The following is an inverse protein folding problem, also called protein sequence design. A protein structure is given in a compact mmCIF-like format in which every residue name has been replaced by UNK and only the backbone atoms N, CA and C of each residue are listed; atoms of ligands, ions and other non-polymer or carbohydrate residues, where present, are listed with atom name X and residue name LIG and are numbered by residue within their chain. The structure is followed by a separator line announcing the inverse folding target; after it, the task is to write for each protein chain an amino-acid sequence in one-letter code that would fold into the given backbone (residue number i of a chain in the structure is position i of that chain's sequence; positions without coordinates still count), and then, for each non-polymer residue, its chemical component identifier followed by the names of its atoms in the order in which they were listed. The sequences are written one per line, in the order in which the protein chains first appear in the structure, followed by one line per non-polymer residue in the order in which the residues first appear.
data_IF_554669016351
#
_entry.id   IF_554669016351
#
_cell.length_a   1.000
_cell.length_b   1.000
_cell.length_c   1.000
_cell.angle_alpha   90.00
_cell.angle_beta   90.00
_cell.angle_gamma   90.00
#
_symmetry.space_group_name_H-M   'P 1'
#
loop_
_entity.id
_entity.type
_entity.pdbx_description
1 polymer ?
#
# COMPACT_ATOMS: atom_id res chain seq x y z
N UNK A 1 18.52 6.63 -19.34
CA UNK A 1 17.93 5.71 -18.54
C UNK A 1 17.86 5.02 -17.35
N UNK A 2 16.96 4.79 -16.34
CA UNK A 2 16.88 4.28 -15.57
C UNK A 2 16.66 2.60 -15.97
N UNK A 3 17.22 1.78 -15.05
CA UNK A 3 17.35 0.29 -15.54
C UNK A 3 16.01 -0.40 -14.46
N UNK A 4 15.62 -1.51 -15.40
CA UNK A 4 14.35 -1.44 -14.97
C UNK A 4 13.96 -3.26 -14.29
N UNK A 5 14.31 -2.90 -13.17
CA UNK A 5 14.44 -4.14 -12.43
C UNK A 5 13.18 -5.34 -12.58
N UNK A 6 12.23 -4.61 -12.49
CA UNK A 6 10.43 -5.58 -13.05
C UNK A 6 10.30 -4.69 -14.04
N UNK A 7 10.00 -5.97 -15.28
CA UNK A 7 9.30 -5.67 -16.57
C UNK A 7 7.87 -6.88 -16.78
N UNK A 8 6.83 -6.71 -16.81
CA UNK A 8 5.88 -7.42 -17.39
C UNK A 8 5.16 -6.79 -18.68
N UNK A 9 4.92 -7.33 -19.56
CA UNK A 9 4.22 -6.95 -20.48
C UNK A 9 3.16 -7.75 -21.11
N UNK A 10 1.46 -8.13 -20.85
CA UNK A 10 0.76 -8.32 -21.54
C UNK A 10 0.09 -9.91 -20.55
N UNK A 11 0.84 -9.93 -19.43
CA UNK A 11 0.53 -10.86 -18.48
C UNK A 11 -0.59 -11.47 -18.19
N UNK A 12 -0.93 -12.46 -19.24
CA UNK A 12 -2.13 -13.32 -18.80
C UNK A 12 -2.37 -14.78 -17.79
N UNK A 13 -2.72 -14.86 -17.11
CA UNK A 13 -3.15 -16.32 -16.49
C UNK A 13 -5.01 -16.54 -16.24
N UNK A 14 -4.97 -17.60 -16.46
CA UNK A 14 -6.84 -18.28 -16.29
C UNK A 14 -6.14 -19.68 -15.42
N UNK A 15 -6.99 -19.75 -14.69
CA UNK A 15 -7.32 -21.19 -13.49
C UNK A 15 -8.63 -21.49 -13.61
N UNK A 16 -8.82 -22.77 -14.53
CA UNK A 16 -9.96 -23.36 -14.88
C UNK A 16 -11.08 -22.10 -15.86
N UNK A 17 -12.29 -21.78 -15.36
CA UNK A 17 -12.90 -20.87 -15.90
C UNK A 17 -12.25 -18.89 -15.64
N UNK A 18 -11.96 -19.72 -14.48
CA UNK A 18 -11.39 -17.79 -13.89
C UNK A 18 -10.63 -17.00 -14.42
N UNK A 19 -10.62 -15.80 -15.03
CA UNK A 19 -9.62 -15.35 -15.78
C UNK A 19 -8.74 -14.34 -14.56
N UNK A 20 -7.79 -14.53 -14.12
CA UNK A 20 -6.79 -13.85 -12.72
C UNK A 20 -6.19 -12.55 -13.35
N UNK A 21 -5.94 -12.86 -14.64
CA UNK A 21 -4.47 -11.64 -15.44
C UNK A 21 -5.63 -11.75 -16.87
N UNK A 22 -5.88 -10.36 -17.44
CA UNK A 22 -6.38 -10.16 -18.32
C UNK A 22 -5.29 -9.05 -19.35
N UNK A 23 -4.11 -9.28 -19.76
CA UNK A 23 -3.15 -8.50 -19.82
C UNK A 23 -2.53 -7.38 -19.10
N UNK A 24 -2.11 -7.41 -17.92
CA UNK A 24 -1.47 -6.68 -16.80
C UNK A 24 -0.01 -6.43 -17.40
N UNK A 25 0.40 -4.89 -17.54
CA UNK A 25 1.95 -4.46 -17.83
C UNK A 25 2.29 -3.79 -16.11
N UNK A 26 3.37 -3.89 -16.44
CA UNK A 26 3.98 -3.18 -14.71
C UNK A 26 6.01 -3.18 -15.21
N UNK A 27 6.13 -1.88 -14.98
CA UNK A 27 7.38 -1.37 -15.28
C UNK A 27 8.04 -0.99 -13.07
N UNK A 28 8.94 -1.95 -12.69
CA UNK A 28 9.73 -0.73 -11.91
C UNK A 28 11.47 -0.63 -12.22
N UNK A 29 11.26 0.93 -11.83
CA UNK A 29 12.63 1.44 -11.88
C UNK A 29 13.72 0.50 -10.42
N UNK A 30 15.15 0.39 -10.72
CA UNK A 30 16.11 0.04 -9.74
C UNK A 30 15.45 1.19 -8.57
N UNK A 31 15.36 0.93 -7.29
CA UNK A 31 15.50 1.18 -6.09
C UNK A 31 14.00 2.34 -5.85
N UNK A 32 13.00 2.11 -6.65
CA UNK A 32 11.78 2.47 -6.46
C UNK A 32 10.89 1.36 -5.88
N UNK A 33 9.81 1.64 -5.42
CA UNK A 33 9.04 1.62 -5.06
C UNK A 33 7.51 1.30 -6.05
N UNK A 34 6.86 0.12 -6.38
CA UNK A 34 5.49 -0.31 -7.05
C UNK A 34 4.90 -0.53 -6.22
N UNK A 35 3.28 0.06 -6.08
CA UNK A 35 2.50 0.00 -5.63
C UNK A 35 1.32 -0.85 -6.07
N UNK A 36 1.11 -2.31 -6.48
CA UNK A 36 0.15 -2.91 -6.66
C UNK A 36 -1.13 -2.86 -6.45
N UNK A 37 -2.35 -1.81 -6.61
CA UNK A 37 -3.84 -1.75 -5.25
C UNK A 37 -4.46 -2.21 -5.94
N UNK A 38 -5.89 -2.66 -5.36
CA UNK A 38 -6.81 -3.40 -5.74
C UNK A 38 -6.96 -4.39 -5.16
N UNK A 39 -8.73 -4.62 -5.10
CA UNK A 39 -9.71 -5.56 -4.44
C UNK A 39 -9.12 -6.58 -4.36
N UNK A 40 -9.82 -7.45 -3.36
CA UNK A 40 -9.35 -9.32 -3.17
C UNK A 40 -9.87 -9.71 -4.42
N UNK A 41 -8.78 -10.52 -5.09
CA UNK A 41 -9.31 -11.33 -6.47
C UNK A 41 -8.90 -10.15 -7.75
N UNK A 42 -8.39 -9.03 -7.51
CA UNK A 42 -7.85 -8.26 -8.87
C UNK A 42 -6.94 -9.18 -9.59
N UNK A 43 -6.18 -9.72 -8.99
CA UNK A 43 -5.51 -10.73 -9.77
C UNK A 43 -3.36 -10.54 -8.79
N UNK A 44 -3.65 -9.58 -7.99
CA UNK A 44 -2.11 -9.24 -7.70
C UNK A 44 -1.66 -10.31 -6.72
N UNK A 45 -1.75 -10.94 -6.34
CA UNK A 45 -1.41 -12.81 -5.87
C UNK A 45 -0.80 -13.01 -7.03
N UNK A 46 -1.93 -12.94 -8.12
CA UNK A 46 -1.25 -13.64 -9.30
C UNK A 46 0.17 -13.52 -9.68
N UNK A 47 -0.14 -12.05 -9.99
CA UNK A 47 0.87 -11.27 -10.88
C UNK A 47 2.29 -11.70 -10.17
N UNK A 48 2.36 -11.40 -8.73
CA UNK A 48 3.19 -11.60 -7.59
C UNK A 48 3.63 -13.39 -8.02
N UNK A 49 2.87 -13.89 -7.78
CA UNK A 49 3.32 -15.39 -8.26
C UNK A 49 3.79 -15.96 -9.64
N UNK A 50 3.43 -15.35 -10.30
CA UNK A 50 4.44 -15.32 -12.04
C UNK A 50 5.73 -14.37 -11.68
N UNK A 51 6.20 -13.51 -11.30
CA UNK A 51 7.31 -12.70 -11.09
C UNK A 51 8.15 -13.18 -10.34
N UNK A 52 7.88 -14.36 -9.29
CA UNK A 52 8.29 -14.65 -8.53
C UNK A 52 8.80 -16.50 -8.85
N UNK A 53 8.13 -16.27 -9.75
CA UNK A 53 8.88 -17.59 -10.86
C UNK A 53 7.45 -19.11 -10.46
N UNK A 54 6.51 -18.41 -9.14
CA UNK A 54 5.76 -19.94 -8.79
C UNK A 54 4.81 -20.36 -9.55
N UNK A 55 4.41 -19.36 -10.72
CA UNK A 55 3.28 -19.56 -11.22
C UNK A 55 3.99 -19.28 -12.95
N UNK A 56 3.37 -20.11 -14.00
CA UNK A 56 3.70 -19.77 -15.77
C UNK A 56 2.69 -18.83 -16.10
N UNK A 57 2.66 -17.84 -16.80
CA UNK A 57 1.67 -17.17 -17.50
C UNK A 57 1.49 -17.74 -18.42
N UNK A 58 -0.16 -17.86 -18.45
CA UNK A 58 -0.28 -18.18 -20.25
C UNK A 58 -0.38 -17.43 -21.41
N UNK A 59 0.23 -16.40 -21.40
CA UNK A 59 0.32 -14.88 -22.04
C UNK A 59 1.08 -14.34 -21.85
N UNK A 60 2.12 -13.38 -22.34
CA UNK A 60 2.67 -12.18 -21.99
C UNK A 60 3.78 -12.68 -21.91
N UNK A 61 4.86 -11.23 -21.28
CA UNK A 61 6.50 -11.75 -20.80
C UNK A 61 6.79 -11.24 -19.39
N UNK A 62 7.62 -11.42 -19.10
CA UNK A 62 8.06 -10.87 -17.59
C UNK A 62 9.47 -10.88 -17.66
N UNK A 63 10.36 -10.24 -16.64
CA UNK A 63 11.62 -9.82 -16.33
C UNK A 63 11.84 -9.67 -15.49
N UNK A 64 12.81 -10.05 -14.59
CA UNK A 64 13.05 -9.99 -12.57
C UNK A 64 14.47 -9.87 -12.89
N UNK A 65 14.97 -8.70 -12.57
CA UNK A 65 16.36 -8.06 -12.29
C UNK A 65 17.32 -8.96 -14.15
N UNK A 66 17.04 -8.32 -14.87
CA UNK A 66 16.91 -8.68 -16.26
C UNK A 66 16.91 -10.00 -16.59
N UNK A 67 16.17 -10.99 -15.93
CA UNK A 67 16.53 -12.58 -16.24
C UNK A 67 14.79 -12.72 -16.84
N UNK A 68 14.54 -13.53 -17.54
CA UNK A 68 13.33 -14.11 -18.00
C UNK A 68 12.55 -15.24 -16.65
N UNK A 69 11.56 -14.28 -16.39
CA UNK A 69 10.59 -15.63 -15.47
C UNK A 69 10.44 -16.95 -15.63
N UNK A 70 10.33 -17.49 -16.91
CA UNK A 70 10.09 -18.35 -17.46
C UNK A 70 11.36 -19.19 -18.00
N UNK A 71 12.14 -18.92 -18.68
CA UNK A 71 13.20 -19.33 -18.87
C UNK A 71 14.75 -19.59 -18.04
N UNK A 72 14.46 -18.40 -17.39
CA UNK A 72 15.52 -18.32 -16.45
C UNK A 72 15.23 -18.14 -15.16
N UNK A 73 13.97 -18.73 -14.58
CA UNK A 73 13.69 -18.73 -13.11
C UNK A 73 14.59 -18.98 -12.15
N UNK A 74 15.34 -20.35 -12.07
CA UNK A 74 16.62 -20.06 -10.96
C UNK A 74 17.41 -19.02 -11.00
N UNK A 75 17.56 -18.03 -11.90
CA UNK A 75 18.67 -16.95 -11.81
C UNK A 75 18.00 -16.11 -11.18
N UNK A 76 16.18 -15.84 -11.66
CA UNK A 76 15.49 -15.06 -10.57
C UNK A 76 15.02 -15.25 -9.47
N UNK A 77 14.94 -16.50 -8.90
CA UNK A 77 14.41 -17.02 -7.78
C UNK A 77 16.15 -16.58 -6.50
N UNK A 78 17.57 -16.43 -7.77
CA UNK A 78 18.67 -15.80 -6.61
C UNK A 78 18.47 -14.35 -6.24
N UNK A 79 17.77 -13.76 -7.08
CA UNK A 79 18.02 -12.16 -6.88
C UNK A 79 17.09 -11.70 -6.58
N UNK A 80 15.70 -12.67 -6.04
CA UNK A 80 14.55 -12.19 -5.13
C UNK A 80 14.45 -12.61 -3.91
N UNK A 81 13.76 -11.82 -3.02
CA UNK A 81 13.28 -11.88 -1.71
C UNK A 81 11.51 -11.79 -1.73
N UNK A 82 10.77 -12.97 -1.21
CA UNK A 82 9.52 -12.97 -1.02
C UNK A 82 8.89 -12.82 0.38
N UNK A 83 7.70 -12.11 0.60
CA UNK A 83 7.06 -12.24 1.66
C UNK A 83 5.78 -12.44 1.27
N UNK A 84 5.08 -14.08 1.59
CA UNK A 84 3.62 -14.15 1.12
C UNK A 84 2.71 -14.13 2.14
N UNK A 85 1.37 -14.54 1.74
CA UNK A 85 0.75 -14.75 3.06
C UNK A 85 0.93 -16.53 3.77
N UNK A 86 1.47 -16.98 2.96
CA UNK A 86 1.33 -18.57 3.29
C UNK A 86 2.69 -18.32 4.69
N UNK A 87 3.00 -19.18 5.84
CA UNK A 87 4.14 -18.36 6.64
C UNK A 87 5.35 -19.23 5.82
N UNK A 88 6.72 -18.78 5.24
CA UNK A 88 7.65 -19.66 4.79
C UNK A 88 8.39 -20.35 6.11
N UNK A 89 8.01 -19.94 7.71
CA UNK A 89 8.33 -20.03 9.30
C UNK A 89 7.79 -21.04 9.82
N UNK A 90 8.81 -21.66 10.37
CA UNK A 90 8.63 -23.24 11.51
C UNK A 90 8.41 -22.62 12.48
N UNK A 91 6.94 -22.88 12.72
CA UNK A 91 6.49 -22.82 14.31
C UNK A 91 6.45 -23.34 15.18
N UNK A 92 7.75 -24.60 15.51
CA UNK A 92 8.57 -24.87 16.49
C UNK A 92 9.85 -24.41 16.51
N UNK A 93 10.65 -23.84 15.66
CA UNK A 93 11.37 -23.32 15.88
C UNK A 93 11.55 -21.55 16.45
N UNK A 94 12.84 -21.53 16.92
CA UNK A 94 13.00 -19.86 17.42
C UNK A 94 12.85 -19.01 16.55
N UNK A 95 12.68 -17.56 16.60
CA UNK A 95 12.76 -16.77 15.54
C UNK A 95 14.18 -16.92 14.52
N UNK A 96 15.32 -16.79 15.68
CA UNK A 96 16.44 -16.96 15.68
C UNK A 96 17.22 -18.27 14.52
N UNK A 97 16.33 -19.59 14.98
CA UNK A 97 16.68 -20.92 14.14
C UNK A 97 15.69 -20.71 12.69
N UNK A 98 15.11 -19.89 12.76
CA UNK A 98 14.24 -19.54 11.70
C UNK A 98 15.16 -18.99 10.52
N UNK A 99 15.78 -17.71 10.74
CA UNK A 99 16.69 -16.89 10.05
C UNK A 99 17.84 -17.52 9.65
N UNK A 100 18.28 -18.23 10.31
CA UNK A 100 19.78 -19.10 10.50
C UNK A 100 19.30 -19.89 9.60
N UNK A 101 18.40 -21.26 9.65
CA UNK A 101 17.74 -21.92 8.80
C UNK A 101 17.68 -21.52 7.42
N UNK A 102 16.80 -20.62 7.01
CA UNK A 102 16.56 -19.89 6.05
C UNK A 102 17.88 -19.75 4.97
N UNK A 103 18.78 -18.98 6.28
CA UNK A 103 19.87 -18.38 5.36
C UNK A 103 20.94 -19.58 5.21
N UNK A 104 20.96 -20.79 5.74
CA UNK A 104 21.86 -21.87 5.44
C UNK A 104 20.83 -22.37 4.14
N UNK A 105 19.61 -22.68 4.13
CA UNK A 105 18.94 -23.04 2.91
C UNK A 105 19.07 -22.31 1.33
N UNK A 106 19.63 -20.91 1.71
CA UNK A 106 20.17 -19.62 0.37
C UNK A 106 20.92 -19.73 0.32
N UNK A 107 22.16 -20.72 1.27
CA UNK A 107 23.33 -20.82 0.69
C UNK A 107 24.74 -20.51 1.90
N UNK A 108 24.19 -19.87 2.68
CA UNK A 108 25.08 -18.77 3.29
C UNK A 108 26.31 -19.72 4.26
N UNK A 109 27.01 -19.81 4.41
CA UNK A 109 27.70 -20.81 5.84
C UNK A 109 27.10 -20.18 7.21
N UNK A 110 27.44 -21.28 7.93
CA UNK A 110 27.12 -21.12 9.31
C UNK A 110 27.19 -19.67 10.05
N UNK A 111 28.40 -19.24 9.88
CA UNK A 111 28.80 -18.03 10.87
C UNK A 111 28.01 -16.90 10.26
N UNK A 112 27.92 -16.91 8.95
CA UNK A 112 27.10 -15.61 8.15
C UNK A 112 26.17 -15.42 8.45
N UNK A 113 25.39 -17.20 8.23
CA UNK A 113 23.67 -16.81 8.38
C UNK A 113 23.24 -16.70 10.32
N UNK A 114 24.64 -16.89 11.04
CA UNK A 114 24.09 -16.35 12.16
C UNK A 114 23.97 -15.32 12.48
N UNK A 115 25.23 -14.33 11.86
CA UNK A 115 25.29 -12.66 11.45
C UNK A 115 24.75 -12.10 11.29
N UNK A 116 23.91 -12.91 10.11
CA UNK A 116 22.92 -11.73 9.71
C UNK A 116 21.78 -12.24 10.12
N UNK A 117 21.20 -13.18 11.03
CA UNK A 117 19.78 -13.35 11.26
C UNK A 117 20.00 -12.52 13.17
N UNK A 118 21.31 -12.55 13.20
CA UNK A 118 21.28 -11.40 14.53
C UNK A 118 21.34 -10.05 14.07
N UNK A 119 21.64 -9.44 13.16
CA UNK A 119 21.54 -8.48 12.29
C UNK A 119 20.05 -7.75 12.05
N UNK A 120 19.31 -8.74 11.05
CA UNK A 120 17.80 -8.72 11.17
C UNK A 120 16.81 -8.58 12.39
N UNK A 121 17.33 -9.53 13.08
CA UNK A 121 16.50 -9.54 14.49
C UNK A 121 16.72 -7.76 15.29
N UNK A 122 17.50 -7.52 15.33
CA UNK A 122 17.80 -6.06 15.73
C UNK A 122 17.12 -4.90 14.93
N UNK A 123 16.94 -5.48 13.19
CA UNK A 123 16.55 -4.49 12.40
C UNK A 123 15.51 -4.41 12.50
N UNK A 124 14.38 -5.74 12.92
CA UNK A 124 13.24 -5.51 12.91
C UNK A 124 12.48 -5.66 14.32
N UNK A 125 13.25 -5.32 15.11
CA UNK A 125 13.31 -4.86 16.80
C UNK A 125 12.36 -6.65 17.57
N UNK A 126 13.17 -7.73 16.95
CA UNK A 126 12.77 -8.62 17.66
C UNK A 126 14.06 -9.96 18.47
N UNK A 127 15.01 -9.03 19.08
CA UNK A 127 15.80 -9.50 19.96
C UNK A 127 15.49 -9.91 21.08
N UNK A 128 14.47 -9.31 21.91
CA UNK A 128 13.81 -9.95 22.93
C UNK A 128 13.29 -11.14 22.79
N UNK A 129 12.73 -11.02 21.80
CA UNK A 129 11.99 -12.42 21.43
C UNK A 129 12.79 -13.59 20.32
N UNK A 130 13.97 -13.41 20.36
CA UNK A 130 14.86 -14.24 19.42
C UNK A 130 15.01 -15.64 19.60
N UNK A 131 14.87 -15.74 20.94
CA UNK A 131 15.21 -17.23 21.61
C UNK A 131 13.67 -17.89 21.72
N UNK A 132 12.66 -17.34 21.70
CA UNK A 132 11.05 -17.77 21.82
C UNK A 132 10.54 -18.39 20.60
N UNK A 133 10.04 -19.68 20.92
CA UNK A 133 9.64 -20.51 19.77
C UNK A 133 8.47 -19.23 18.91
N UNK A 134 8.51 -19.51 17.68
CA UNK A 134 7.68 -19.00 16.78
C UNK A 134 6.23 -18.78 17.17
N UNK A 135 5.43 -20.15 17.53
CA UNK A 135 3.87 -19.87 17.80
C UNK A 135 3.21 -19.28 19.34
N UNK A 136 4.82 -18.56 20.11
CA UNK A 136 4.44 -17.74 21.02
C UNK A 136 4.63 -16.44 20.95
N UNK A 137 4.89 -15.91 19.43
CA UNK A 137 4.94 -14.64 18.42
C UNK A 137 4.08 -13.87 18.51
N UNK A 138 3.57 -13.02 18.74
CA UNK A 138 1.89 -11.91 18.22
C UNK A 138 2.71 -11.87 17.06
N UNK A 139 0.96 -11.99 16.05
CA UNK A 139 0.71 -11.49 14.78
C UNK A 139 2.03 -10.18 14.01
N UNK A 140 1.51 -9.36 14.98
CA UNK A 140 2.92 -8.29 14.65
C UNK A 140 4.26 -8.94 14.57
N UNK A 141 4.35 -9.43 15.11
CA UNK A 141 6.35 -10.04 15.35
C UNK A 141 6.38 -11.27 14.17
N UNK A 142 5.34 -11.96 14.31
CA UNK A 142 5.36 -12.80 13.56
C UNK A 142 5.39 -12.53 11.93
N UNK A 143 4.48 -11.32 11.63
CA UNK A 143 4.76 -10.77 10.36
C UNK A 143 6.50 -9.94 9.85
N UNK A 144 7.12 -9.58 11.02
CA UNK A 144 7.71 -8.70 10.94
C UNK A 144 9.20 -9.45 11.10
N UNK A 145 9.35 -10.64 11.39
CA UNK A 145 9.95 -11.83 11.36
C UNK A 145 10.24 -13.08 9.99
N UNK A 146 9.00 -12.41 9.31
CA UNK A 146 8.53 -13.10 7.87
C UNK A 146 9.12 -12.18 7.03
N UNK A 147 9.21 -10.87 7.18
CA UNK A 147 10.03 -9.77 6.08
C UNK A 147 11.53 -10.34 6.35
N UNK A 148 11.71 -10.12 7.64
CA UNK A 148 13.50 -10.24 8.22
C UNK A 148 14.22 -11.87 7.10
N UNK A 149 12.71 -13.04 6.77
CA UNK A 149 13.28 -13.98 6.44
C UNK A 149 13.32 -13.99 4.83
N UNK A 150 12.71 -13.04 4.49
CA UNK A 150 12.74 -12.48 2.86
C UNK A 150 14.13 -11.91 2.47
N UNK A 151 14.49 -11.28 3.57
CA UNK A 151 16.08 -10.51 3.35
C UNK A 151 17.04 -10.98 3.74
N UNK A 152 17.44 -12.47 4.21
CA UNK A 152 18.38 -12.86 4.71
C UNK A 152 19.51 -12.64 3.79
N UNK A 153 18.96 -13.28 2.35
CA UNK A 153 19.89 -13.12 1.43
C UNK A 153 20.51 -11.61 0.81
N UNK A 154 20.06 -10.33 1.38
CA UNK A 154 20.01 -9.16 0.54
C UNK A 154 19.97 -9.22 -0.66
N UNK A 155 18.87 -9.77 -1.33
CA UNK A 155 18.14 -9.80 -2.76
C UNK A 155 18.00 -7.93 -3.25
N UNK A 156 18.42 -7.56 -4.30
CA UNK A 156 18.27 -6.62 -5.04
C UNK A 156 16.58 -6.18 -5.57
N UNK A 157 15.26 -7.66 -5.46
CA UNK A 157 14.46 -7.23 -5.34
C UNK A 157 13.81 -7.75 -4.55
N UNK A 158 12.47 -7.00 -4.08
CA UNK A 158 11.79 -7.76 -2.96
C UNK A 158 10.51 -7.65 -3.59
N UNK A 159 9.59 -8.65 -3.57
CA UNK A 159 7.98 -8.61 -3.41
C UNK A 159 7.57 -8.93 -1.97
N UNK A 160 6.58 -7.59 -1.65
CA UNK A 160 5.69 -8.32 -0.64
C UNK A 160 4.42 -7.97 -0.79
N UNK A 161 3.84 -9.46 -0.32
CA UNK A 161 2.33 -9.70 -0.91
C UNK A 161 1.40 -9.29 0.46
N UNK A 162 0.77 -8.01 0.72
CA UNK A 162 -0.19 -7.72 1.79
C UNK A 162 1.13 -7.34 2.42
N UNK A 163 1.84 -6.88 2.55
CA UNK A 163 2.38 -6.74 4.22
C UNK A 163 2.53 -6.54 5.18
N UNK A 164 1.24 -5.61 4.96
CA UNK A 164 0.80 -5.43 6.65
C UNK A 164 -0.84 -5.74 6.77
N UNK A 165 -1.61 -6.57 6.28
CA UNK A 165 -2.67 -7.37 6.51
C UNK A 165 -2.66 -8.04 7.97
N UNK A 166 -3.75 -7.41 8.75
CA UNK A 166 -3.70 -8.05 10.13
C UNK A 166 -2.85 -7.81 11.48
N UNK A 167 -2.36 -6.40 10.65
CA UNK A 167 -1.36 -5.56 11.70
C UNK A 167 -2.62 -4.53 12.14
N UNK A 168 -2.00 -4.14 13.51
CA UNK A 168 -2.61 -2.93 14.36
C UNK A 168 -2.11 -1.37 13.69
N UNK A 169 -2.54 -0.39 13.43
CA UNK A 169 -2.38 0.86 13.33
C UNK A 169 -0.36 1.38 13.30
N UNK A 170 -0.50 0.58 15.07
CA UNK A 170 1.12 0.93 15.48
C UNK A 170 1.95 0.25 15.06
N UNK A 171 1.88 -1.04 14.35
CA UNK A 171 2.90 -2.17 13.97
C UNK A 171 2.54 -1.85 12.34
N UNK A 172 1.98 -1.23 11.68
CA UNK A 172 1.50 -0.49 9.75
C UNK A 172 2.87 0.17 10.07
N UNK A 173 2.64 1.47 10.72
CA UNK A 173 2.97 2.64 10.62
C UNK A 173 5.26 2.05 11.08
N UNK A 174 5.31 1.40 11.80
CA UNK A 174 6.81 0.84 11.76
C UNK A 174 7.18 -0.26 10.93
N UNK A 175 6.40 -0.47 10.24
CA UNK A 175 6.93 -1.58 9.39
C UNK A 175 6.80 -1.01 8.01
N UNK A 176 6.34 0.05 7.83
CA UNK A 176 6.45 1.08 6.80
C UNK A 176 7.45 1.57 6.59
N UNK A 177 8.32 1.99 8.07
CA UNK A 177 9.51 2.64 8.25
C UNK A 177 10.96 1.62 7.84
N UNK A 178 10.46 0.50 8.16
CA UNK A 178 11.40 -0.69 7.52
C UNK A 178 11.07 -1.10 6.08
N UNK A 179 10.59 -0.53 5.33
CA UNK A 179 10.36 -0.44 4.23
C UNK A 179 10.84 0.09 3.43
N UNK A 180 10.72 1.63 3.84
CA UNK A 180 11.50 3.07 3.16
C UNK A 180 12.96 2.38 3.78
N UNK A 181 13.38 2.07 4.90
CA UNK A 181 15.15 2.14 4.85
C UNK A 181 15.57 0.99 3.64
N UNK A 182 14.91 -0.33 3.49
CA UNK A 182 14.96 -1.17 2.86
C UNK A 182 15.21 -0.61 1.65
N UNK A 183 14.68 -0.02 1.03
CA UNK A 183 15.03 0.94 -0.75
C UNK A 183 15.71 1.87 -0.62
N UNK A 184 15.72 2.86 0.66
CA UNK A 184 17.37 3.46 0.89
C UNK A 184 18.17 2.79 1.13
N UNK A 185 18.64 1.72 1.20
CA UNK A 185 19.53 0.83 1.00
C UNK A 185 19.93 0.42 -0.24
N UNK A 186 19.29 0.33 -1.52
CA UNK A 186 19.04 0.35 -2.67
C UNK A 186 18.32 -1.01 -3.00
N UNK A 187 17.33 -1.19 -2.77
CA UNK A 187 16.13 -2.52 -2.61
C UNK A 187 15.58 -2.27 -3.93
N UNK A 188 15.20 -2.72 -4.96
CA UNK A 188 14.08 -2.07 -5.35
C UNK A 188 12.39 -3.04 -4.96
N UNK A 189 11.02 -2.83 -4.60
CA UNK A 189 10.36 -2.85 -4.74
C UNK A 189 8.54 -3.47 -5.14
N UNK A 190 8.37 -4.39 -5.39
CA UNK A 190 6.94 -4.14 -5.70
C UNK A 190 6.05 -5.14 -4.48
N UNK A 191 5.06 -4.21 -3.81
CA UNK A 191 3.91 -4.90 -2.90
C UNK A 191 2.73 -4.25 -3.62
N UNK A 192 1.88 -5.31 -2.95
CA UNK A 192 0.88 -5.47 -3.24
C UNK A 192 -0.18 -5.04 -2.13
N UNK A 193 -1.23 -4.53 -2.13
CA UNK A 193 -1.95 -4.06 -0.54
C UNK A 193 -3.40 -3.87 -1.58
N UNK A 194 -4.47 -3.78 -0.46
CA UNK A 194 -5.65 -3.40 -0.78
C UNK A 194 -5.69 -1.89 -0.11
N UNK A 195 -5.02 -1.82 0.60
CA UNK A 195 -4.93 -0.32 1.70
C UNK A 195 -4.39 0.92 0.96
N UNK A 196 -5.33 1.31 0.68
CA UNK A 196 -4.97 2.93 -0.02
C UNK A 196 -3.69 4.02 0.98
N UNK A 197 -3.64 4.08 1.90
CA UNK A 197 -2.91 4.75 2.78
C UNK A 197 -1.69 4.00 3.23
N UNK A 198 -1.65 2.74 3.14
CA UNK A 198 0.22 1.93 2.52
C UNK A 198 0.12 2.64 1.25
N UNK A 199 -0.31 2.16 -0.05
CA UNK A 199 -0.03 2.50 -1.49
C UNK A 199 0.62 4.18 -1.13
N UNK A 200 -0.28 5.28 -1.07
CA UNK A 200 -0.27 6.64 -0.64
C UNK A 200 1.46 6.83 0.15
N UNK A 201 1.51 6.52 1.13
CA UNK A 201 2.91 6.63 1.61
C UNK A 201 4.21 5.62 1.42
N UNK A 202 4.10 4.64 1.16
CA UNK A 202 5.38 3.65 0.04
C UNK A 202 5.21 3.93 -0.97
N UNK A 203 4.53 4.01 -1.74
CA UNK A 203 4.58 4.11 -3.51
C UNK A 203 5.53 5.21 -4.13
N UNK A 204 6.25 5.05 -5.03
CA UNK A 204 6.88 5.86 -6.16
C UNK A 204 5.69 6.27 -6.83
N UNK A 205 5.68 4.85 -7.78
CA UNK A 205 4.36 4.56 -8.30
C UNK A 205 3.15 3.78 -7.94
N UNK A 206 2.51 3.76 -8.47
CA UNK A 206 0.83 2.66 -8.17
C UNK A 206 0.17 2.42 -9.62
N UNK A 207 0.49 1.25 -9.45
CA UNK A 207 -1.15 0.62 -10.96
C UNK A 207 -1.77 -0.18 -9.82
N UNK A 208 -3.22 0.80 -10.08
CA UNK A 208 -4.33 0.23 -9.85
C UNK A 208 -4.74 -1.25 -10.79
N UNK A 209 -5.18 -1.84 -10.17
CA UNK A 209 -5.25 -3.28 -10.87
C UNK A 209 -7.13 -3.94 -10.60
N UNK A 210 -8.10 -4.30 -11.50
CA UNK A 210 -9.38 -4.42 -11.24
C UNK A 210 -9.33 -5.43 -12.74
N UNK A 211 -9.86 -6.90 -11.79
CA UNK A 211 -10.55 -7.66 -12.91
C UNK A 211 -9.45 -8.64 -13.59
N UNK A 212 -8.03 -8.02 -13.34
CA UNK A 212 -6.57 -8.98 -13.79
C UNK A 212 -6.29 -7.86 -14.97
N UNK A 213 -6.64 -6.39 -14.71
CA UNK A 213 -5.92 -5.59 -16.06
C UNK A 213 -5.30 -4.41 -15.01
N UNK A 214 -4.37 -3.77 -15.60
CA UNK A 214 -4.12 -2.28 -14.86
C UNK A 214 -5.19 -1.27 -15.78
N UNK A 215 -5.89 -0.55 -14.58
CA UNK A 215 -6.62 0.47 -14.29
C UNK A 215 -6.34 1.82 -14.72
N UNK A 216 -5.52 1.79 -14.02
CA UNK A 216 -4.49 3.57 -13.87
C UNK A 216 -3.06 3.08 -13.47
N UNK A 217 -2.33 4.16 -13.78
CA UNK A 217 -0.67 3.69 -13.55
C UNK A 217 -0.46 5.57 -13.09
N UNK A 218 0.11 5.64 -11.89
CA UNK A 218 0.82 6.92 -11.73
C UNK A 218 1.74 7.34 -10.12
N UNK A 219 1.94 8.14 -9.96
CA UNK A 219 2.01 8.56 -8.68
C UNK A 219 1.07 8.61 -8.18
N UNK A 220 0.72 8.57 -7.09
CA UNK A 220 -0.45 9.12 -5.76
C UNK A 220 -1.03 10.73 -6.13
N UNK A 221 0.02 11.32 -6.41
CA UNK A 221 -0.55 12.71 -6.90
C UNK A 221 -0.94 12.85 -7.82
N UNK A 222 -0.60 12.09 -8.90
CA UNK A 222 -0.82 11.87 -10.29
C UNK A 222 -2.40 11.45 -10.25
N UNK A 223 -2.69 10.15 -9.59
CA UNK A 223 -3.87 9.47 -9.59
C UNK A 223 -4.92 10.76 -8.86
N UNK A 224 -4.29 11.20 -7.77
CA UNK A 224 -5.20 11.96 -7.19
C UNK A 224 -5.84 13.36 -7.66
N UNK A 225 -4.73 13.83 -8.94
CA UNK A 225 -5.33 15.00 -10.20
C UNK A 225 -6.45 14.49 -10.87
N UNK A 226 -6.43 13.36 -11.52
CA UNK A 226 -7.43 12.57 -12.32
C UNK A 226 -8.83 12.96 -11.75
N UNK A 227 -9.11 12.91 -10.52
CA UNK A 227 -10.18 12.58 -9.45
C UNK A 227 -10.92 13.94 -9.41
N UNK A 228 -11.04 15.11 -10.22
CA UNK A 228 -11.18 16.62 -9.94
C UNK A 228 -10.71 17.13 -8.64
N UNK A 229 -9.62 17.06 -8.40
CA UNK A 229 -9.06 18.58 -7.74
C UNK A 229 -9.37 18.96 -6.20
N UNK A 230 -8.70 19.29 -5.38
CA UNK A 230 -9.38 19.27 -4.10
C UNK A 230 -10.55 20.07 -3.86
N UNK A 231 -11.28 20.30 -2.64
CA UNK A 231 -12.50 20.16 -2.94
C UNK A 231 -12.75 21.32 -0.99
N UNK A 232 -13.48 22.55 -1.91
CA UNK A 232 -13.41 23.34 -0.44
C UNK A 232 -14.86 23.00 -0.08
N UNK A 233 -15.16 22.62 1.62
CA UNK A 233 -16.73 22.48 2.21
C UNK A 233 -16.88 23.35 3.24
N UNK A 234 -17.63 24.27 3.16
CA UNK A 234 -17.96 25.44 3.96
C UNK A 234 -19.49 24.90 4.70
N UNK A 235 -19.16 24.69 5.60
CA UNK A 235 -20.70 24.63 7.03
C UNK A 235 -21.18 26.22 7.39
N UNK A 236 -22.70 26.57 6.88
CA UNK A 236 -22.63 27.85 7.53
C UNK A 236 -23.50 27.48 9.32
N UNK A 237 -23.73 28.56 9.43
CA UNK A 237 -24.29 28.53 10.65
C UNK A 237 -25.94 28.80 10.75
N UNK A 238 -26.01 29.41 9.69
CA UNK A 238 -27.68 29.85 8.93
C UNK A 238 -27.60 30.02 7.30
N UNK A 239 -28.12 29.61 6.70
CA UNK A 239 -28.29 29.97 5.13
C UNK A 239 -28.08 31.26 5.10
N UNK A 240 -27.17 31.90 4.11
CA UNK A 240 -26.80 33.11 3.78
C UNK A 240 -26.09 33.22 1.91
N UNK A 241 -27.22 34.04 1.23
CA UNK A 241 -27.20 33.81 -0.10
C UNK A 241 -25.65 34.61 -0.86
N UNK A 242 -24.82 35.39 0.45
CA UNK A 242 -23.54 36.04 0.43
C UNK A 242 -22.56 34.89 0.13
N UNK A 243 -22.45 33.73 0.71
CA UNK A 243 -21.68 32.49 1.08
C UNK A 243 -21.21 32.19 -0.71
N UNK A 244 -22.36 32.11 -1.46
CA UNK A 244 -21.82 31.89 -2.67
C UNK A 244 -20.62 32.68 -3.23
N UNK A 245 -20.93 33.67 -2.88
CA UNK A 245 -20.61 35.11 -4.04
C UNK A 245 -19.02 35.02 -3.33
N UNK A 246 -19.05 34.91 -2.06
CA UNK A 246 -17.97 34.80 -1.23
C UNK A 246 -16.99 33.92 -1.95
N UNK A 247 -17.47 32.74 -1.79
CA UNK A 247 -17.07 31.15 -2.24
C UNK A 247 -16.46 31.63 -3.55
N UNK A 248 -16.98 32.08 -4.57
CA UNK A 248 -16.50 32.02 -6.16
C UNK A 248 -15.24 32.27 -6.70
N UNK A 249 -14.42 33.12 -5.61
CA UNK A 249 -13.34 34.03 -5.67
C UNK A 249 -12.34 32.55 -5.50
N UNK A 250 -12.47 31.69 -4.68
CA UNK A 250 -11.92 30.53 -4.70
C UNK A 250 -11.92 29.64 -5.40
N UNK A 251 -12.95 29.37 -6.44
CA UNK A 251 -13.51 28.19 -6.99
C UNK A 251 -12.85 28.17 -8.43
N UNK A 252 -12.72 26.74 -8.88
CA UNK A 252 -12.17 26.56 -9.54
C UNK A 252 -13.50 26.33 -11.04
N UNK A 253 -14.79 26.01 -10.55
CA UNK A 253 -15.90 25.85 -10.99
C UNK A 253 -17.44 26.28 -10.45
N UNK A 254 -18.44 25.43 -10.61
CA UNK A 254 -19.61 25.97 -9.92
C UNK A 254 -19.43 25.99 -8.61
N UNK A 255 -20.34 26.91 -7.15
CA UNK A 255 -20.08 26.53 -5.77
C UNK A 255 -21.69 25.77 -5.89
N UNK A 256 -21.75 24.82 -5.71
CA UNK A 256 -22.73 23.57 -4.90
C UNK A 256 -22.91 24.32 -3.46
N UNK A 257 -24.56 24.24 -3.32
CA UNK A 257 -25.34 24.44 -2.17
C UNK A 257 -26.21 23.47 -1.79
N UNK A 258 -25.95 23.48 -0.61
CA UNK A 258 -27.08 21.41 -0.13
C UNK A 258 -28.16 22.13 -0.68
N UNK A 259 -29.54 21.38 0.04
CA UNK A 259 -30.90 21.59 -0.23
C UNK A 259 -31.48 22.40 0.95
N UNK A 260 -30.60 22.41 2.32
CA UNK A 260 -30.51 22.71 3.80
C UNK A 260 -30.14 24.54 3.47
N UNK A 261 -29.27 24.62 1.99
CA UNK A 261 -28.90 26.13 2.27
C UNK A 261 -27.21 26.43 3.14
N UNK A 262 -27.06 25.59 4.04
CA UNK A 262 -26.30 25.27 4.96
C UNK A 262 -24.84 25.17 4.65
N UNK A 263 -24.56 24.20 3.61
CA UNK A 263 -23.69 23.71 3.36
C UNK A 263 -23.00 24.21 1.44
N UNK A 264 -21.61 24.76 1.36
CA UNK A 264 -21.41 25.09 0.02
C UNK A 264 -20.12 24.26 -0.31
N UNK A 265 -20.06 23.29 -1.34
CA UNK A 265 -19.24 22.67 -2.05
C UNK A 265 -18.82 23.56 -3.43
N UNK A 266 -17.15 23.86 -3.27
CA UNK A 266 -16.38 23.91 -4.57
C UNK A 266 -14.94 23.47 -4.92
N UNK A 267 -15.09 22.58 -6.12
CA UNK A 267 -14.06 22.75 -6.77
C UNK A 267 -12.43 23.88 -6.20
N UNK A 268 -11.74 23.54 -5.85
CA UNK A 268 -10.68 24.07 -5.49
C UNK A 268 -9.07 24.31 -5.83
N UNK A 269 -8.09 24.79 -6.18
CA UNK A 269 -6.91 24.62 -5.83
C UNK A 269 -6.27 25.24 -4.61
N UNK A 270 -5.46 23.89 -4.38
CA UNK A 270 -4.70 23.83 -3.24
C UNK A 270 -3.69 24.81 -3.03
N UNK A 271 -3.24 25.36 -2.02
CA UNK A 271 -2.52 26.45 -1.95
C UNK A 271 -2.09 26.75 -0.35
N UNK A 272 -1.31 26.78 0.36
CA UNK A 272 -1.07 27.72 1.64
C UNK A 272 -1.79 28.22 2.06
N UNK A 273 -2.81 28.33 3.19
CA UNK A 273 -3.91 29.28 3.81
C UNK A 273 -4.53 29.46 3.01
N UNK A 274 -5.23 28.59 2.56
CA UNK A 274 -6.86 28.24 1.58
C UNK A 274 -7.71 28.87 2.23
N UNK A 275 -7.38 27.88 3.70
CA UNK A 275 -9.04 27.86 4.58
C UNK A 275 -8.69 29.27 5.59
N UNK A 276 -7.70 29.55 5.46
CA UNK A 276 -7.73 30.74 6.06
C UNK A 276 -8.29 32.04 5.35
N UNK A 277 -7.80 32.09 4.34
CA UNK A 277 -8.63 33.07 3.26
C UNK A 277 -9.59 33.17 3.10
N UNK A 278 -10.57 31.74 2.88
CA UNK A 278 -12.21 31.80 2.90
C UNK A 278 -12.53 31.94 4.09
N UNK A 279 -12.03 31.82 4.84
CA UNK A 279 -12.62 32.38 6.38
C UNK A 279 -13.17 34.10 6.46
N UNK A 280 -11.53 34.28 5.87
CA UNK A 280 -11.57 35.97 6.27
C UNK A 280 -12.66 36.24 5.01
N UNK A 281 -12.75 36.08 3.82
CA UNK A 281 -13.43 36.28 2.93
C UNK A 281 -15.01 36.09 3.28
N UNK A 282 -15.65 35.06 3.97
CA UNK A 282 -17.00 35.00 4.16
C UNK A 282 -16.98 36.26 5.36
N UNK A 283 -15.72 35.64 6.50
CA UNK A 283 -16.03 37.45 7.70
C UNK A 283 -16.36 38.94 6.87
N UNK A 284 -16.04 38.93 5.71
CA UNK A 284 -15.55 40.47 5.33
C UNK A 284 -16.89 40.68 4.46
N UNK A 285 -17.71 39.50 4.17
CA UNK A 285 -19.27 39.34 3.61
C UNK A 285 -20.02 39.10 4.63
N UNK A 286 -19.72 38.96 5.97
CA UNK A 286 -21.41 39.15 7.21
C UNK A 286 -20.69 37.98 7.13
N UNK A 287 -20.89 36.62 6.58
CA UNK A 287 -21.22 35.22 6.26
C UNK A 287 -20.36 34.68 7.56
N UNK A 288 -21.52 34.48 8.80
CA UNK A 288 -20.91 33.12 9.78
C UNK A 288 -20.97 31.44 9.45
N UNK A 289 -19.80 31.25 9.82
CA UNK A 289 -19.43 29.88 9.41
C UNK A 289 -19.52 29.09 10.69
N UNK A 290 -19.90 28.05 11.05
CA UNK A 290 -19.81 26.70 11.88
C UNK A 290 -18.18 25.66 11.63
N UNK A 291 -17.84 25.69 10.05
CA UNK A 291 -16.93 24.61 9.93
C UNK A 291 -16.24 25.03 8.17
N UNK A 292 -14.79 25.30 7.74
CA UNK A 292 -14.04 25.10 6.64
C UNK A 292 -13.40 24.01 6.36
N UNK A 293 -13.60 23.09 5.91
CA UNK A 293 -12.69 21.74 5.59
C UNK A 293 -12.38 22.23 3.95
N UNK A 294 -11.06 21.69 3.53
CA UNK A 294 -10.46 21.63 2.47
C UNK A 294 -10.04 20.01 2.43
N UNK A 295 -10.70 19.52 1.64
CA UNK A 295 -11.10 18.01 1.22
C UNK A 295 -9.72 18.06 -0.19
N UNK A 296 -8.62 17.26 0.18
CA UNK A 296 -7.76 16.78 -0.50
C UNK A 296 -8.37 15.48 -1.53
N UNK A 297 -8.04 15.15 -2.78
CA UNK A 297 -8.62 13.99 -3.01
C UNK A 297 -7.24 12.84 -2.52
N UNK A 298 -8.31 11.72 -1.68
CA UNK A 298 -7.74 10.67 -1.50
C UNK A 298 -7.71 9.63 -2.57
N UNK A 299 -6.86 8.43 -2.15
CA UNK A 299 -6.86 7.12 -3.71
C UNK A 299 -7.77 6.86 -3.02
N UNK A 300 -8.81 7.00 -2.17
CA UNK A 300 -10.22 6.13 -2.05
C UNK A 300 -11.28 7.04 -3.21
N UNK A 301 -11.50 7.81 -3.18
CA UNK A 301 -12.01 8.74 -4.27
C UNK A 301 -11.28 8.28 -5.84
N UNK A 302 -9.85 8.19 -6.09
CA UNK A 302 -9.95 7.79 -7.37
C UNK A 302 -9.89 6.29 -7.47
N UNK A 303 -9.85 5.24 -5.97
CA UNK A 303 -10.48 4.02 -6.64
C UNK A 303 -12.11 4.24 -6.74
N UNK A 304 -12.49 4.43 -6.11
CA UNK A 304 -14.16 4.59 -6.11
C UNK A 304 -15.10 5.10 -7.71
N UNK A 305 -13.83 5.86 -8.13
CA UNK A 305 -14.03 7.14 -9.46
C UNK A 305 -13.81 5.48 -10.41
N UNK A 306 -12.79 4.49 -10.30
CA UNK A 306 -12.37 4.02 -11.68
C UNK A 306 -13.46 2.90 -11.04
N UNK A 307 -13.61 1.83 -10.45
CA UNK A 307 -14.33 0.81 -10.39
C UNK A 307 -15.25 0.65 -9.76
N UNK A 308 -16.16 1.86 -9.51
CA UNK A 308 -17.57 2.21 -9.14
C UNK A 308 -18.02 1.01 -7.98
N UNK A 309 -17.15 0.78 -7.41
CA UNK A 309 -16.72 0.26 -5.90
C UNK A 309 -16.41 0.82 -4.70
N UNK A 310 -16.79 1.09 -3.62
CA UNK A 310 -16.24 1.45 -2.05
C UNK A 310 -14.90 0.38 -1.97
N UNK A 311 -13.70 0.68 -1.21
CA UNK A 311 -12.80 -0.28 -0.67
C UNK A 311 -13.57 -0.64 0.48
N UNK A 312 -13.44 -2.36 0.58
CA UNK A 312 -14.29 -2.69 1.99
C UNK A 312 -13.07 -1.79 3.56
N UNK A 313 -14.35 -1.40 4.15
CA UNK A 313 -13.45 -0.92 5.80
C UNK A 313 -12.79 -2.25 6.38
N UNK A 314 -11.74 -1.86 6.82
CA UNK A 314 -10.77 -2.92 7.96
C UNK A 314 -12.31 -3.18 9.09
N UNK A 315 -12.55 -4.53 8.43
CA UNK A 315 -13.49 -5.02 10.02
C UNK A 315 -12.93 -5.41 11.56
N UNK A 316 -11.78 -5.04 11.50
CA UNK A 316 -11.21 -4.79 12.68
C UNK A 316 -11.47 -3.37 13.60
N UNK A 317 -11.50 -2.82 12.84
CA UNK A 317 -12.08 -0.96 13.68
C UNK A 317 -12.91 -0.91 14.22
N UNK A 318 -13.76 -1.50 14.23
CA UNK A 318 -15.12 -1.78 15.46
C UNK A 318 -15.29 -2.75 16.46
N UNK A 319 -13.90 -3.53 16.26
CA UNK A 319 -14.33 -4.41 17.92
C UNK A 319 -13.54 -3.87 19.14
N UNK A 320 -13.60 -2.71 18.88
CA UNK A 320 -13.18 -1.93 19.82
C UNK A 320 -14.18 -1.00 20.87
N UNK A 321 -15.50 -0.77 20.72
CA UNK A 321 -16.40 0.14 20.94
C UNK A 321 -17.53 -0.73 21.42
N UNK A 322 -16.85 -2.34 21.71
CA UNK A 322 -18.51 -3.03 22.85
C UNK A 322 -18.58 -2.59 24.21
N UNK A 323 -19.60 -1.68 25.04
CA UNK A 323 -19.29 -1.63 26.13
C UNK A 323 -19.50 -2.97 26.82
N UNK A 324 -18.58 -2.72 27.88
CA UNK A 324 -18.44 -4.12 28.76
C UNK A 324 -19.68 -3.98 29.93
N UNK A 325 -20.52 -5.21 29.56
CA UNK A 325 -21.22 -5.18 30.44
C UNK A 325 -21.06 -5.75 32.02
N UNK A 326 -20.74 -5.17 33.11
CA UNK A 326 -20.62 -5.59 34.06
C UNK A 326 -22.17 -6.64 35.06
N UNK A 327 -21.41 -8.07 34.74
CA UNK A 327 -22.18 -8.80 35.50
C UNK A 327 -21.80 -8.50 36.71
N UNK A 328 -22.85 -7.75 37.73
CA UNK A 328 -22.55 -7.98 38.91
C UNK A 328 -23.82 -9.58 39.11
N UNK A 329 -23.08 -10.25 39.76
CA UNK A 329 -24.02 -11.27 41.08
C UNK A 329 -22.88 -11.52 41.83
#
# INVERSE_FOLDING_TARGET
MNELMIEAEGLRKRFGPTVALAGLDLEVPRGAILGVLGPNGAGKTTAVRILTTLTRPDAGSARVAGHDVVRDARAVQRQIGVTAQDATLDEVLTGRQNLVMIGRLSGLRRGDARARAAELLRQFDLVDAADRILREYSGGMRRRLDLAAGLVTRPPVLFLDEPTTGLDPTSRVRMWGVIRELVGDGATLLLTTQYLDEADELADRIVVVDHGRGIADGTAGELKAQTGGARLEVTLTEPDPAAAGALAAFAEGAVHESHDGRRLRAPVRTGAGLATQVVRALDDAGVTVDDVQVHQPSLDDVFFALTGHAVEPDDDADALDAPQEVIHS
#
